data_IF_244459029470
#
_entry.id   IF_244459029470
#
_cell.length_a   1.000
_cell.length_b   1.000
_cell.length_c   1.000
_cell.angle_alpha   90.00
_cell.angle_beta   90.00
_cell.angle_gamma   90.00
#
_symmetry.space_group_name_H-M   'P 1'
#
loop_
_entity.id
_entity.type
_entity.pdbx_description
1 polymer ?
#
# COMPACT_ATOMS: atom_id res chain seq x y z
N UNK A 1 7.87 -1.15 37.70
CA UNK A 1 8.09 0.08 36.76
C UNK A 1 7.45 -0.55 35.62
N UNK A 2 6.18 -0.37 35.08
CA UNK A 2 5.30 0.10 34.00
C UNK A 2 5.63 0.80 33.00
N UNK A 3 6.86 0.42 32.09
CA UNK A 3 7.52 1.59 31.06
C UNK A 3 6.48 2.21 30.19
N UNK A 4 6.32 3.53 30.78
CA UNK A 4 4.87 4.48 29.98
C UNK A 4 5.00 4.38 28.64
N UNK A 5 3.75 3.58 27.89
CA UNK A 5 3.48 4.30 26.73
C UNK A 5 2.59 5.58 26.87
N UNK A 6 3.83 6.08 25.50
CA UNK A 6 3.08 7.34 25.55
C UNK A 6 1.52 7.67 24.98
N UNK A 7 1.15 8.26 25.37
CA UNK A 7 -0.43 8.27 24.74
C UNK A 7 0.14 9.58 23.73
N UNK A 8 -0.35 8.69 22.38
CA UNK A 8 -0.30 9.38 20.60
C UNK A 8 0.86 8.93 19.62
N UNK A 9 1.28 7.77 20.26
CA UNK A 9 1.97 6.65 18.95
C UNK A 9 0.93 5.99 18.47
N UNK A 10 -0.05 6.81 17.58
CA UNK A 10 -0.62 5.72 16.29
C UNK A 10 0.01 4.84 15.82
N UNK A 11 1.18 3.93 16.28
CA UNK A 11 1.73 2.42 16.07
C UNK A 11 1.07 2.18 14.60
N UNK A 12 2.34 2.36 13.50
CA UNK A 12 1.88 2.16 11.81
C UNK A 12 0.75 1.56 11.82
N UNK A 13 -0.16 1.65 10.83
CA UNK A 13 -1.70 0.96 10.18
C UNK A 13 -0.81 -0.02 9.51
N UNK A 14 -1.18 -1.26 10.04
CA UNK A 14 -0.83 -2.37 9.15
C UNK A 14 -1.95 -2.70 7.99
N UNK A 15 -1.49 -2.67 7.04
CA UNK A 15 -2.39 -3.04 5.81
C UNK A 15 -2.18 -4.10 5.09
N UNK A 16 -2.91 -5.35 4.85
CA UNK A 16 -2.72 -6.15 4.32
C UNK A 16 -3.28 -5.73 2.52
N UNK A 17 -2.42 -6.10 1.83
CA UNK A 17 -2.57 -5.75 0.28
C UNK A 17 -2.70 -8.00 -0.34
N UNK A 18 -3.45 -6.92 -1.38
CA UNK A 18 -3.67 -8.10 -2.23
C UNK A 18 -3.34 -7.60 -3.50
N UNK A 19 -2.25 -8.64 -4.49
CA UNK A 19 -1.41 -8.21 -5.09
C UNK A 19 -1.57 -10.07 -6.17
N UNK A 20 -1.84 -9.51 -7.61
CA UNK A 20 -1.39 -9.96 -8.71
C UNK A 20 -0.53 -11.30 -8.81
N UNK A 21 -0.29 -12.58 -8.59
CA UNK A 21 0.53 -13.43 -8.32
C UNK A 21 1.68 -13.07 -8.63
N UNK A 22 1.88 -12.87 -10.13
CA UNK A 22 2.85 -12.19 -10.90
C UNK A 22 3.63 -11.20 -10.13
N UNK A 23 2.82 -9.90 -10.04
CA UNK A 23 3.43 -9.09 -9.45
C UNK A 23 4.49 -8.96 -7.90
N UNK A 24 3.53 -9.94 -7.11
CA UNK A 24 4.30 -10.46 -6.07
C UNK A 24 5.84 -11.13 -5.91
N UNK A 25 5.58 -11.97 -7.07
CA UNK A 25 6.78 -12.92 -7.67
C UNK A 25 8.19 -11.82 -8.14
N UNK A 26 7.75 -11.18 -8.70
CA UNK A 26 8.17 -10.12 -9.37
C UNK A 26 9.32 -9.54 -8.37
N UNK A 27 8.08 -8.56 -7.48
CA UNK A 27 8.63 -7.95 -6.40
C UNK A 27 9.55 -8.49 -5.34
N UNK A 28 9.29 -9.66 -5.00
CA UNK A 28 9.92 -11.06 -4.14
C UNK A 28 11.33 -11.05 -4.66
N UNK A 29 11.33 -11.44 -6.09
CA UNK A 29 12.80 -11.30 -6.60
C UNK A 29 13.52 -10.55 -6.59
N UNK A 30 13.31 -8.98 -6.76
CA UNK A 30 13.47 -8.11 -6.84
C UNK A 30 13.90 -7.82 -5.45
N UNK A 31 13.48 -7.99 -4.69
CA UNK A 31 13.42 -8.14 -3.05
C UNK A 31 15.27 -8.67 -2.50
N UNK A 32 14.93 -10.00 -3.43
CA UNK A 32 16.51 -11.04 -3.40
C UNK A 32 15.50 -11.78 -2.68
N UNK A 33 14.64 -12.67 -2.88
CA UNK A 33 13.47 -13.08 -1.97
C UNK A 33 13.56 -13.21 -0.28
N UNK A 34 13.45 -11.54 -0.03
CA UNK A 34 13.59 -11.05 1.28
C UNK A 34 12.35 -10.39 1.51
N UNK A 35 11.00 -10.74 2.45
CA UNK A 35 9.76 -9.83 2.79
C UNK A 35 10.09 -8.23 2.92
N UNK A 36 10.78 -8.46 4.38
CA UNK A 36 11.39 -7.01 4.66
C UNK A 36 11.71 -6.39 3.79
N UNK A 37 12.43 -6.64 2.63
CA UNK A 37 12.71 -5.34 1.49
C UNK A 37 11.93 -4.87 0.50
N UNK A 38 11.62 -6.62 0.68
CA UNK A 38 9.74 -6.15 -0.27
C UNK A 38 8.92 -5.17 -0.09
N UNK A 39 8.84 -5.50 1.79
CA UNK A 39 8.22 -4.36 2.09
C UNK A 39 8.49 -2.73 2.23
N UNK A 40 9.77 -2.50 2.53
CA UNK A 40 10.54 -1.47 2.27
C UNK A 40 10.59 -1.05 0.51
N UNK A 41 10.88 -1.75 -0.11
CA UNK A 41 10.47 -1.79 -1.94
C UNK A 41 9.05 -0.94 -1.71
N UNK A 42 7.51 -1.57 -1.74
CA UNK A 42 6.60 -1.26 -1.72
C UNK A 42 6.20 0.07 -1.12
N UNK A 43 7.03 0.61 -0.03
CA UNK A 43 6.90 1.79 0.79
C UNK A 43 7.51 2.91 -0.45
N UNK A 44 8.58 2.42 -0.76
CA UNK A 44 9.48 3.57 -1.25
C UNK A 44 8.99 4.06 -2.65
N UNK A 45 8.44 3.41 -3.37
CA UNK A 45 7.83 3.18 -4.54
C UNK A 45 6.43 4.00 -4.36
N UNK A 46 5.94 3.79 -3.25
CA UNK A 46 4.59 4.50 -2.52
C UNK A 46 4.96 6.37 -2.06
N UNK A 47 6.00 6.13 -1.25
CA UNK A 47 6.36 7.46 -0.84
C UNK A 47 6.67 8.47 -2.45
N UNK A 48 7.31 7.66 -3.48
CA UNK A 48 7.78 8.54 -4.82
C UNK A 48 6.61 8.47 -5.70
N UNK A 49 5.75 7.69 -5.43
CA UNK A 49 4.39 8.19 -6.35
C UNK A 49 3.77 9.21 -6.28
N UNK A 50 3.89 9.46 -4.91
CA UNK A 50 3.25 10.62 -3.59
C UNK A 50 3.95 11.69 -3.94
N UNK A 51 5.03 11.96 -3.99
CA UNK A 51 5.86 13.12 -4.23
C UNK A 51 5.97 13.30 -5.33
N UNK A 52 5.33 12.68 -6.70
CA UNK A 52 5.15 12.93 -8.07
C UNK A 52 4.28 13.30 -8.71
N UNK A 53 3.37 12.57 -8.09
CA UNK A 53 2.05 12.74 -8.80
C UNK A 53 1.02 14.21 -8.37
N UNK A 54 0.46 14.52 -9.13
CA UNK A 54 -0.42 16.07 -8.74
C UNK A 54 -2.14 15.15 -8.20
N UNK A 55 -2.43 16.53 -6.78
CA UNK A 55 -3.96 16.30 -6.45
C UNK A 55 -4.73 14.94 -7.26
N UNK A 56 -4.76 15.35 -8.90
CA UNK A 56 -6.29 15.86 -9.68
C UNK A 56 -5.68 13.88 -10.09
N UNK A 57 -4.46 13.23 -10.58
CA UNK A 57 -4.03 12.28 -10.61
C UNK A 57 -4.45 10.70 -8.97
N UNK A 58 -4.31 11.53 -8.49
CA UNK A 58 -4.21 10.53 -6.57
C UNK A 58 -6.50 10.65 -6.82
N UNK A 59 -6.88 11.72 -6.89
CA UNK A 59 -8.29 11.78 -6.66
C UNK A 59 -8.99 10.86 -8.43
N UNK A 60 -8.12 10.44 -9.26
CA UNK A 60 -8.99 9.97 -10.38
C UNK A 60 -8.20 8.30 -10.03
N UNK A 61 -7.53 7.89 -9.28
CA UNK A 61 -7.27 6.57 -9.08
C UNK A 61 -8.22 5.80 -7.68
N UNK A 62 -8.90 7.13 -6.96
CA UNK A 62 -9.72 6.97 -5.76
C UNK A 62 -11.37 6.72 -6.89
N UNK A 63 -11.79 7.44 -8.20
CA UNK A 63 -12.96 7.18 -8.54
C UNK A 63 -12.69 6.00 -9.46
N UNK A 64 -11.75 5.51 -10.09
CA UNK A 64 -11.83 3.98 -11.00
C UNK A 64 -12.23 2.89 -9.90
N UNK A 65 -11.92 2.84 -8.29
CA UNK A 65 -12.41 2.12 -7.54
C UNK A 65 -13.63 2.01 -6.93
N UNK A 66 -14.08 3.04 -7.26
CA UNK A 66 -15.74 3.29 -6.86
C UNK A 66 -16.96 3.06 -7.89
N UNK A 67 -16.32 3.04 -9.29
CA UNK A 67 -16.89 1.68 -10.43
C UNK A 67 -17.05 0.85 -10.24
N UNK A 68 -15.39 -0.21 -10.04
CA UNK A 68 -15.34 -1.00 -9.86
C UNK A 68 -15.89 -1.73 -8.72
N UNK A 69 -16.55 -1.18 -7.60
CA UNK A 69 -17.36 -2.07 -6.89
C UNK A 69 -18.79 -1.57 -6.86
N UNK A 70 -19.10 -0.53 -7.28
CA UNK A 70 -20.85 -0.65 -8.37
C UNK A 70 -21.16 -1.33 -8.69
N UNK A 71 -20.44 -1.90 -9.50
CA UNK A 71 -20.25 -3.06 -10.82
C UNK A 71 -19.95 -4.12 -9.92
N UNK A 72 -19.39 -4.95 -9.09
CA UNK A 72 -19.36 -6.06 -7.99
C UNK A 72 -21.10 -5.94 -7.16
N UNK A 73 -21.52 -5.03 -6.70
CA UNK A 73 -23.00 -5.46 -6.25
C UNK A 73 -24.07 -4.92 -7.07
N UNK A 74 -24.48 -5.17 -8.12
CA UNK A 74 -25.26 -5.14 -9.17
C UNK A 74 -25.72 -6.00 -9.99
N UNK A 75 -24.73 -7.38 -9.77
CA UNK A 75 -24.91 -8.68 -10.30
C UNK A 75 -25.52 -9.76 -9.17
#
# INVERSE_FOLDING_TARGET
>A
MARGRKPGKRANKVVKLSLPKRIYYVLYGIAGNNEQRMNKLIRAILEEKLENSTLAELASLLETGRREKEEETAE
#
